data_IF_937795618214
#
_entry.id   IF_937795618214
#
_cell.length_a   1.000
_cell.length_b   1.000
_cell.length_c   1.000
_cell.angle_alpha   90.00
_cell.angle_beta   90.00
_cell.angle_gamma   90.00
#
_symmetry.space_group_name_H-M   'P 1'
#
loop_
_entity.id
_entity.type
_entity.pdbx_description
1 polymer ?
#
# COMPACT_ATOMS: atom_id res chain seq x y z
N UNK A 1 12.40 -1.06 3.25
CA UNK A 1 12.73 -2.10 4.27
C UNK A 1 14.49 -2.86 4.56
N UNK A 2 14.56 -2.86 5.78
CA UNK A 2 15.52 -3.93 5.98
C UNK A 2 16.30 -5.14 5.30
N UNK A 3 17.62 -5.16 5.26
CA UNK A 3 18.13 -6.22 5.14
C UNK A 3 19.11 -6.59 5.22
N UNK A 4 19.32 -5.93 6.62
CA UNK A 4 21.19 -6.63 7.06
C UNK A 4 20.74 -7.87 7.95
N UNK A 5 21.56 -8.46 9.09
CA UNK A 5 21.89 -8.84 9.69
C UNK A 5 20.66 -10.10 10.66
N UNK A 6 20.08 -8.56 11.05
CA UNK A 6 18.34 -8.58 11.77
C UNK A 6 17.83 -8.88 11.66
N UNK A 7 17.39 -8.95 9.90
CA UNK A 7 16.15 -9.38 9.38
C UNK A 7 15.83 -10.74 9.79
N UNK A 8 14.26 -10.06 10.37
CA UNK A 8 13.76 -11.30 10.60
C UNK A 8 13.36 -12.82 9.72
N UNK A 9 14.08 -13.79 10.69
CA UNK A 9 13.96 -15.12 10.40
C UNK A 9 12.87 -15.58 10.62
N UNK A 10 12.01 -17.34 9.63
CA UNK A 10 10.75 -18.00 10.06
C UNK A 10 10.70 -17.59 11.32
N UNK A 11 11.42 -17.98 12.47
CA UNK A 11 11.31 -17.82 13.88
C UNK A 11 10.81 -17.35 14.78
N UNK A 12 11.14 -16.28 13.56
CA UNK A 12 11.29 -14.96 14.86
C UNK A 12 9.87 -14.28 14.39
N UNK A 13 8.82 -14.87 13.53
CA UNK A 13 7.35 -14.42 12.77
C UNK A 13 6.68 -14.85 13.64
N UNK A 14 5.72 -14.47 14.29
CA UNK A 14 4.25 -14.76 14.64
C UNK A 14 3.51 -14.55 14.66
N UNK A 15 2.13 -15.44 14.55
CA UNK A 15 0.75 -15.00 14.50
C UNK A 15 0.11 -13.58 15.34
N UNK A 16 0.62 -13.24 16.60
CA UNK A 16 0.64 -12.14 16.96
C UNK A 16 1.57 -11.79 18.03
N UNK A 17 1.74 -10.59 18.08
CA UNK A 17 3.08 -9.73 18.78
C UNK A 17 2.46 -8.43 18.47
N UNK A 18 3.96 -7.66 19.39
CA UNK A 18 3.97 -6.12 18.80
C UNK A 18 4.19 -5.25 17.67
N UNK A 19 4.36 -5.65 16.41
CA UNK A 19 4.87 -5.12 15.40
C UNK A 19 4.78 -5.66 13.94
N UNK A 20 3.26 -5.75 12.95
CA UNK A 20 2.91 -6.34 12.40
C UNK A 20 4.02 -6.05 11.19
N UNK A 21 4.85 -6.99 10.74
CA UNK A 21 6.21 -7.22 10.27
C UNK A 21 5.40 -7.45 8.31
N UNK A 22 5.01 -6.31 7.48
CA UNK A 22 4.39 -6.60 5.86
C UNK A 22 4.66 -7.24 5.12
N UNK A 23 4.57 -8.20 4.80
CA UNK A 23 5.26 -8.74 3.52
C UNK A 23 4.78 -8.18 2.22
N UNK A 24 4.70 -8.72 0.59
CA UNK A 24 4.23 -7.88 -0.46
C UNK A 24 2.50 -8.05 -0.61
N UNK A 25 2.62 -9.10 -0.19
CA UNK A 25 0.82 -9.77 -0.06
C UNK A 25 0.14 -8.59 0.76
N UNK A 26 0.83 -8.32 2.11
CA UNK A 26 -0.35 -7.01 2.66
C UNK A 26 -0.39 -5.98 1.76
N UNK A 27 0.17 -5.61 0.29
CA UNK A 27 -0.08 -4.61 -0.18
C UNK A 27 -0.76 -5.09 -1.67
N UNK A 28 -1.71 -4.63 -1.59
CA UNK A 28 -3.44 -4.81 -2.56
C UNK A 28 -2.82 -3.90 -3.74
N UNK A 29 -3.64 -3.77 -4.83
CA UNK A 29 -4.05 -2.87 -5.97
C UNK A 29 -5.04 -2.28 -5.25
N UNK A 30 -5.94 -2.70 -3.97
CA UNK A 30 -7.14 -1.60 -3.88
C UNK A 30 -6.65 -1.30 -2.00
N UNK A 31 -4.89 -1.51 -1.96
CA UNK A 31 -4.18 -0.98 -0.51
C UNK A 31 -3.62 -2.08 0.32
N UNK A 32 -4.21 -1.68 1.93
CA UNK A 32 -3.62 -2.75 2.48
C UNK A 32 -4.72 -4.14 3.07
N UNK A 33 -4.03 -5.22 2.31
CA UNK A 33 -5.19 -6.26 3.21
C UNK A 33 -4.14 -7.19 4.16
N UNK A 34 -5.06 -7.46 5.10
CA UNK A 34 -4.33 -8.73 6.61
C UNK A 34 -5.52 -9.63 6.53
N UNK A 35 -5.36 -10.15 5.34
CA UNK A 35 -5.34 -11.90 5.32
C UNK A 35 -4.68 -12.80 6.13
N UNK A 36 -3.66 -12.30 6.09
CA UNK A 36 -2.22 -12.84 6.32
C UNK A 36 -1.58 -11.76 7.05
N UNK A 37 -0.99 -12.53 8.35
CA UNK A 37 -0.24 -11.39 9.18
C UNK A 37 0.74 -12.05 10.04
N UNK A 38 1.93 -11.73 10.38
CA UNK A 38 3.10 -11.83 10.60
C UNK A 38 3.72 -10.62 11.49
N UNK A 39 3.88 -10.96 12.19
CA UNK A 39 4.36 -10.11 13.79
C UNK A 39 5.79 -10.38 14.05
N UNK A 40 6.33 -9.04 14.08
CA UNK A 40 7.60 -9.55 15.30
C UNK A 40 7.63 -8.61 16.70
N UNK A 41 8.51 -8.82 17.70
CA UNK A 41 8.52 -8.62 18.75
C UNK A 41 9.06 -6.85 19.09
N UNK A 42 8.80 -6.46 20.25
CA UNK A 42 9.63 -5.53 20.24
C UNK A 42 10.87 -5.11 20.27
N UNK A 43 11.50 -5.81 20.84
CA UNK A 43 13.04 -5.92 20.90
C UNK A 43 13.40 -6.41 19.12
N UNK A 44 12.68 -7.11 18.53
CA UNK A 44 13.15 -7.48 17.22
C UNK A 44 12.86 -6.07 16.14
N UNK A 45 11.53 -5.11 16.40
CA UNK A 45 11.33 -4.07 16.07
C UNK A 45 12.73 -2.83 16.05
N UNK A 46 12.89 -2.52 17.34
CA UNK A 46 13.90 -2.07 17.96
C UNK A 46 15.56 -2.41 16.93
N UNK A 47 15.67 -3.47 16.94
CA UNK A 47 16.91 -4.13 16.32
C UNK A 47 16.80 -3.83 14.41
N UNK A 48 15.94 -3.11 13.73
CA UNK A 48 15.66 -2.82 12.66
C UNK A 48 15.47 -1.56 12.05
N UNK A 49 16.29 -1.42 11.31
CA UNK A 49 17.10 0.39 11.18
C UNK A 49 16.35 0.84 9.89
N UNK A 50 15.62 0.38 9.13
CA UNK A 50 15.20 0.86 8.08
C UNK A 50 13.35 0.12 8.43
N UNK A 51 12.46 0.74 7.48
CA UNK A 51 10.71 0.14 7.03
C UNK A 51 10.04 0.34 8.03
N UNK A 52 10.26 1.16 9.13
CA UNK A 52 8.84 1.64 10.03
C UNK A 52 8.49 2.59 9.32
N UNK A 53 6.69 2.42 9.88
CA UNK A 53 6.06 3.13 9.32
C UNK A 53 5.21 4.10 10.11
N UNK A 54 5.34 5.12 9.95
CA UNK A 54 4.74 6.25 10.54
C UNK A 54 3.10 6.68 9.79
N UNK A 55 1.92 7.36 10.25
CA UNK A 55 0.76 8.02 10.07
C UNK A 55 0.84 8.65 8.71
N UNK A 56 0.37 8.13 8.19
CA UNK A 56 0.30 9.41 6.13
C UNK A 56 1.20 8.66 5.37
N UNK A 57 2.22 7.67 5.76
CA UNK A 57 3.41 6.79 5.20
C UNK A 57 2.25 6.50 3.91
N UNK A 58 3.13 6.14 3.08
CA UNK A 58 2.04 5.48 1.33
C UNK A 58 3.37 4.28 1.11
N UNK A 59 2.96 3.46 1.01
CA UNK A 59 3.93 1.85 0.49
C UNK A 59 3.67 1.60 -0.17
N UNK A 60 4.61 1.13 -0.86
CA UNK A 60 5.41 0.81 -2.94
C UNK A 60 5.69 -0.23 -3.04
N UNK A 61 4.93 -1.49 -3.89
CA UNK A 61 6.20 -2.41 -3.82
C UNK A 61 6.71 -2.25 -4.96
N UNK A 62 8.01 -3.08 -4.60
CA UNK A 62 9.25 -3.02 -5.41
C UNK A 62 9.62 -4.24 -5.73
N UNK A 63 9.16 -5.73 -5.47
CA UNK A 63 9.31 -7.02 -5.94
C UNK A 63 7.88 -7.38 -5.71
N UNK A 64 8.07 -8.46 -6.09
CA UNK A 64 6.34 -9.42 -6.53
C UNK A 64 5.71 -8.86 -7.43
N UNK A 65 4.47 -8.19 -7.02
CA UNK A 65 3.52 -7.05 -7.72
C UNK A 65 3.87 -6.10 -7.18
N UNK A 66 5.08 -5.59 -8.64
CA UNK A 66 5.45 -4.56 -8.43
C UNK A 66 4.40 -3.35 -8.84
N UNK A 67 4.45 -2.14 -7.87
CA UNK A 67 3.72 -0.63 -8.18
C UNK A 67 1.92 -1.12 -7.66
N UNK A 68 1.98 -1.62 -6.76
CA UNK A 68 0.93 -1.92 -5.85
C UNK A 68 1.12 -0.61 -5.00
N UNK A 69 0.00 0.18 -4.40
CA UNK A 69 0.41 1.35 -3.23
C UNK A 69 -0.80 1.18 -2.44
N UNK A 70 -0.41 1.05 -1.14
CA UNK A 70 -1.22 1.40 0.16
C UNK A 70 -0.69 2.29 1.47
N UNK A 71 -1.90 3.30 1.61
CA UNK A 71 -2.07 4.49 2.46
C UNK A 71 -1.96 3.85 4.03
N UNK A 72 -1.03 4.21 4.49
CA UNK A 72 -1.34 4.08 6.27
C UNK A 72 -1.78 5.28 6.85
N UNK A 73 -3.31 5.35 6.78
CA UNK A 73 -4.18 6.31 7.49
C UNK A 73 -4.51 5.94 8.84
N UNK A 74 -5.45 6.49 9.46
CA UNK A 74 -6.36 6.53 10.68
C UNK A 74 -6.69 5.05 10.85
N UNK A 75 -7.60 4.81 10.06
CA UNK A 75 -8.63 3.51 9.48
C UNK A 75 -7.74 2.60 9.95
N UNK A 76 -6.44 2.55 9.87
CA UNK A 76 -5.53 1.26 9.95
C UNK A 76 -5.19 0.78 11.33
N UNK A 77 -5.87 0.03 12.00
CA UNK A 77 -5.90 -0.31 13.08
C UNK A 77 -4.56 -1.15 14.00
N UNK A 78 -4.05 -0.92 13.19
CA UNK A 78 -2.42 -1.28 13.98
C UNK A 78 -1.51 -0.29 14.00
N UNK A 79 -1.05 -0.06 15.35
CA UNK A 79 -0.12 0.96 15.85
C UNK A 79 1.72 0.70 14.95
N UNK A 80 1.87 0.06 15.22
CA UNK A 80 3.52 -0.43 15.08
C UNK A 80 3.33 -1.43 13.53
N UNK A 81 3.73 -0.92 12.13
CA UNK A 81 4.26 -1.47 11.13
C UNK A 81 5.46 -1.50 10.93
N UNK A 82 5.80 -2.48 9.70
CA UNK A 82 7.07 -2.18 9.18
C UNK A 82 6.91 -3.03 8.57
N UNK A 83 7.70 -2.73 6.98
CA UNK A 83 7.80 -3.50 5.61
C UNK A 83 9.06 -4.22 5.35
N UNK A 84 8.63 -5.16 4.88
CA UNK A 84 9.85 -5.93 4.01
C UNK A 84 10.57 -5.50 3.11
N UNK A 85 11.15 -5.95 2.87
CA UNK A 85 13.15 -5.87 1.92
C UNK A 85 12.37 -5.46 0.47
N UNK A 86 10.63 -5.87 -0.10
CA UNK A 86 10.21 -5.76 -1.44
C UNK A 86 9.68 -4.75 -1.28
N UNK A 87 9.88 -3.96 -0.49
CA UNK A 87 8.67 -2.77 -0.31
C UNK A 87 9.61 -1.34 0.09
N UNK A 88 8.79 -0.33 -0.33
CA UNK A 88 9.67 1.39 0.20
C UNK A 88 8.33 1.80 0.65
N UNK A 89 8.99 3.11 1.72
CA UNK A 89 7.84 4.30 2.23
C UNK A 89 8.37 5.35 1.26
N UNK A 90 7.18 5.81 1.12
CA UNK A 90 7.17 7.42 0.54
C UNK A 90 6.65 7.66 1.77
N UNK A 91 7.37 9.35 2.24
CA UNK A 91 6.58 9.66 3.27
C UNK A 91 7.18 11.64 2.66
N UNK A 92 5.83 11.87 2.19
CA UNK A 92 5.78 13.33 1.54
C UNK A 92 6.39 14.21 2.84
N UNK A 93 7.22 15.36 2.56
CA UNK A 93 7.63 16.17 3.22
C UNK A 93 7.30 17.37 2.86
N UNK A 94 6.25 17.34 1.63
CA UNK A 94 5.97 19.20 1.35
C UNK A 94 4.28 19.25 1.63
N UNK A 95 4.32 20.30 2.11
CA UNK A 95 2.54 20.59 2.51
C UNK A 95 2.03 20.81 1.25
N UNK A 96 2.30 21.17 0.07
CA UNK A 96 1.29 21.35 -0.97
C UNK A 96 1.74 20.12 -2.07
N UNK A 97 0.48 18.69 -1.44
CA UNK A 97 1.05 17.37 -2.21
C UNK A 97 -0.25 16.77 -1.30
N UNK A 98 -1.43 16.71 -2.34
CA UNK A 98 -2.82 15.96 -1.95
C UNK A 98 -2.20 14.57 -1.77
N UNK A 99 -2.56 13.70 -0.60
CA UNK A 99 -2.10 12.57 -0.44
C UNK A 99 -3.16 11.72 -1.13
N UNK A 100 -4.17 11.73 -1.39
CA UNK A 100 -5.30 11.11 -2.25
C UNK A 100 -4.47 10.97 -3.44
N UNK A 101 -4.49 12.22 -4.19
CA UNK A 101 -3.92 12.55 -5.75
C UNK A 101 -2.65 11.73 -6.17
N UNK A 102 -1.81 12.00 -4.99
CA UNK A 102 -0.62 11.18 -5.39
C UNK A 102 -0.77 9.86 -5.42
N UNK A 103 -1.29 9.13 -4.36
CA UNK A 103 -1.84 7.68 -4.88
C UNK A 103 -2.47 7.31 -5.73
N UNK A 104 -3.04 8.07 -5.95
CA UNK A 104 -4.13 7.91 -7.28
C UNK A 104 -2.81 7.63 -8.45
N UNK A 105 -2.18 8.69 -8.41
CA UNK A 105 -1.18 8.87 -9.22
C UNK A 105 -0.07 7.56 -9.23
N UNK A 106 0.18 7.97 -8.36
CA UNK A 106 1.59 6.14 -8.19
C UNK A 106 0.57 4.85 -8.13
N UNK A 107 -0.82 4.79 -7.87
CA UNK A 107 -1.78 3.41 -8.61
C UNK A 107 -1.76 3.62 -10.02
N UNK A 108 -1.66 4.21 -10.84
CA UNK A 108 -1.71 4.91 -12.30
C UNK A 108 -0.44 4.66 -12.77
N UNK A 109 0.63 4.78 -12.49
CA UNK A 109 1.61 4.75 -13.48
C UNK A 109 2.44 3.55 -13.95
N UNK A 110 2.46 3.69 -14.96
CA UNK A 110 3.15 2.77 -16.12
C UNK A 110 4.87 2.78 -15.57
N UNK A 111 5.10 1.62 -14.25
CA UNK A 111 6.48 1.05 -14.37
C UNK A 111 6.94 0.39 -15.19
N UNK A 112 6.74 0.00 -16.44
CA UNK A 112 7.16 -0.80 -17.14
C UNK A 112 8.27 -0.72 -17.75
N UNK A 113 8.81 0.39 -18.06
CA UNK A 113 10.01 1.05 -18.45
C UNK A 113 11.13 1.00 -17.31
N UNK A 114 10.82 1.20 -15.73
CA UNK A 114 12.30 1.07 -15.28
C UNK A 114 11.65 -0.11 -14.03
N UNK A 115 11.11 -1.47 -14.55
CA UNK A 115 11.08 -2.59 -14.18
C UNK A 115 12.15 -3.41 -14.68
N UNK A 116 13.32 -3.82 -13.79
CA UNK A 116 14.08 -4.93 -14.36
C UNK A 116 13.85 -6.29 -14.06
N UNK A 117 14.48 -6.92 -14.48
CA UNK A 117 14.15 -8.65 -14.16
C UNK A 117 13.27 -9.44 -14.68
N UNK A 118 13.06 -10.40 -16.13
CA UNK A 118 11.99 -11.17 -16.67
C UNK A 118 11.28 -12.04 -15.72
N UNK A 119 11.83 -12.68 -15.11
CA UNK A 119 11.66 -13.83 -14.39
C UNK A 119 10.96 -13.28 -12.57
N UNK A 120 12.01 -12.44 -12.30
CA UNK A 120 11.11 -12.04 -10.70
C UNK A 120 11.78 -9.91 -11.49
N UNK A 121 10.19 -9.72 -11.87
CA UNK A 121 10.04 -7.98 -11.68
C UNK A 121 10.14 -7.49 -10.38
N UNK A 122 11.26 -6.46 -10.56
CA UNK A 122 12.03 -5.23 -9.81
C UNK A 122 12.15 -4.30 -9.91
N UNK A 123 11.70 -3.05 -8.85
CA UNK A 123 11.89 -1.58 -9.38
C UNK A 123 12.85 -1.46 -8.31
N UNK A 124 13.78 -1.30 -9.42
CA UNK A 124 14.96 -0.23 -8.54
C UNK A 124 14.78 0.78 -7.57
N UNK A 125 15.38 1.45 -6.85
CA UNK A 125 14.73 2.66 -6.18
C UNK A 125 15.77 3.76 -7.11
N UNK A 126 16.79 3.34 -7.63
CA UNK A 126 17.68 4.24 -8.11
C UNK A 126 17.21 4.92 -9.74
N UNK A 127 16.01 3.71 -10.27
CA UNK A 127 15.07 4.08 -11.63
C UNK A 127 14.13 4.79 -11.22
N UNK A 128 13.47 4.30 -9.91
CA UNK A 128 12.30 4.74 -9.22
C UNK A 128 12.53 6.40 -8.97
N UNK A 129 13.21 7.15 -8.82
CA UNK A 129 13.77 8.05 -8.50
C UNK A 129 13.69 9.04 -9.45
N UNK A 130 13.71 8.49 -10.89
CA UNK A 130 13.99 9.23 -12.02
C UNK A 130 12.53 9.57 -12.64
N UNK A 131 11.70 9.21 -11.90
CA UNK A 131 10.00 8.75 -12.17
C UNK A 131 9.71 10.12 -12.17
N UNK A 132 9.17 11.10 -13.44
CA UNK A 132 8.47 12.48 -13.36
C UNK A 132 7.05 11.95 -13.00
N UNK A 133 6.39 12.49 -11.49
CA UNK A 133 5.00 12.61 -11.88
C UNK A 133 4.57 13.76 -12.02
N UNK A 134 3.05 13.87 -12.84
CA UNK A 134 2.53 15.18 -12.85
C UNK A 134 1.91 15.53 -11.35
N UNK A 135 2.24 17.10 -10.78
CA UNK A 135 2.54 18.04 -9.81
C UNK A 135 1.66 18.86 -10.14
N UNK A 136 0.25 18.97 -10.45
CA UNK A 136 -0.70 20.42 -10.68
C UNK A 136 -0.72 21.01 -9.44
N UNK A 137 -1.04 22.50 -9.72
CA UNK A 137 -1.12 23.42 -8.07
C UNK A 137 -2.18 22.56 -7.39
N UNK A 138 -1.82 23.12 -5.72
CA UNK A 138 -2.98 21.80 -4.76
C UNK A 138 -4.43 22.13 -5.11
N UNK A 139 -5.11 23.18 -5.40
CA UNK A 139 -5.82 23.20 -5.57
C UNK A 139 -7.06 22.45 -6.81
N UNK A 140 -5.84 21.84 -8.07
CA UNK A 140 -6.24 20.61 -9.09
C UNK A 140 -5.92 19.53 -8.43
N UNK A 141 -5.32 19.45 -7.72
CA UNK A 141 -5.01 18.24 -6.92
C UNK A 141 -5.97 17.92 -5.56
N UNK A 142 -6.81 19.05 -4.93
CA UNK A 142 -7.66 18.64 -4.70
C UNK A 142 -8.87 18.00 -4.88
N UNK A 143 -9.00 19.24 -6.15
CA UNK A 143 -10.44 18.79 -6.99
C UNK A 143 -10.69 17.47 -7.71
N UNK A 144 -9.76 16.95 -8.01
CA UNK A 144 -8.99 15.67 -8.16
C UNK A 144 -9.65 14.44 -7.32
N UNK A 145 -8.87 14.80 -6.19
CA UNK A 145 -9.06 13.59 -5.29
C UNK A 145 -10.40 13.45 -4.40
N UNK A 146 -11.30 15.09 -4.72
CA UNK A 146 -13.38 15.00 -4.48
C UNK A 146 -13.50 14.37 -5.24
N UNK A 147 -12.89 14.46 -6.93
CA UNK A 147 -13.80 13.68 -7.78
C UNK A 147 -13.30 12.10 -7.75
N UNK A 148 -11.91 11.54 -7.39
CA UNK A 148 -12.14 10.49 -7.28
C UNK A 148 -13.03 9.68 -6.16
N UNK A 149 -12.89 10.52 -5.28
CA UNK A 149 -13.41 10.15 -3.92
C UNK A 149 -15.52 10.34 -4.02
N UNK A 150 -15.73 10.51 -4.75
CA UNK A 150 -16.96 10.55 -5.44
C UNK A 150 -17.21 9.48 -6.17
N UNK A 151 -16.59 8.99 -7.32
CA UNK A 151 -16.69 8.10 -7.91
C UNK A 151 -16.24 6.88 -7.16
N UNK A 152 -15.39 6.71 -5.76
CA UNK A 152 -15.09 5.44 -5.24
C UNK A 152 -16.51 5.19 -4.65
N UNK A 153 -17.62 6.03 -4.10
CA UNK A 153 -18.64 6.43 -3.55
C UNK A 153 -19.97 5.94 -4.06
N UNK A 154 -20.22 5.98 -5.54
CA UNK A 154 -20.88 5.61 -6.44
C UNK A 154 -20.52 4.45 -6.77
N UNK A 155 -19.35 3.94 -7.17
CA UNK A 155 -19.03 2.24 -6.96
C UNK A 155 -19.06 1.80 -6.57
N UNK A 156 -18.61 1.94 -4.85
CA UNK A 156 -19.08 1.21 -3.44
C UNK A 156 -21.13 1.00 -3.86
N UNK A 157 -21.75 2.04 -4.10
CA UNK A 157 -23.27 1.83 -3.97
C UNK A 157 -23.80 1.05 -5.49
N UNK A 158 -23.47 1.05 -5.92
CA UNK A 158 -23.83 0.06 -7.66
C UNK A 158 -22.96 -1.13 -7.06
N UNK A 159 -22.40 -1.63 -6.42
CA UNK A 159 -21.59 -2.91 -6.11
C UNK A 159 -22.59 -3.32 -4.52
N UNK A 160 -23.03 -2.74 -3.78
CA UNK A 160 -24.37 -2.92 -3.16
C UNK A 160 -25.39 -3.10 -3.42
N UNK A 161 -26.06 -2.47 -4.13
CA UNK A 161 -27.20 -2.94 -5.23
C UNK A 161 -27.13 -3.85 -6.07
N UNK A 162 -26.60 -4.25 -6.56
CA UNK A 162 -26.02 -5.38 -7.65
C UNK A 162 -26.04 -6.51 -6.40
N UNK A 163 -25.48 -6.70 -5.30
CA UNK A 163 -25.48 -8.04 -4.24
C UNK A 163 -26.81 -7.61 -3.84
N UNK A 164 -27.54 -6.75 -3.52
CA UNK A 164 -29.10 -7.25 -2.92
C UNK A 164 -29.77 -7.71 -4.12
N UNK A 165 -29.77 -7.03 -5.13
CA UNK A 165 -30.25 -7.63 -6.30
C UNK A 165 -30.10 -9.24 -6.67
N UNK A 166 -28.91 -9.48 -6.48
CA UNK A 166 -28.44 -10.70 -6.54
C UNK A 166 -28.73 -11.47 -5.36
N UNK A 167 -29.35 -11.56 -4.39
CA UNK A 167 -29.38 -12.44 -3.28
C UNK A 167 -31.34 -12.27 -3.31
N UNK A 168 -31.96 -11.07 -3.80
CA UNK A 168 -33.09 -11.10 -3.67
C UNK A 168 -33.95 -12.28 -4.74
N UNK A 169 -33.06 -12.18 -6.00
CA UNK A 169 -33.35 -13.05 -7.16
C UNK A 169 -32.92 -14.45 -6.87
N UNK A 170 -32.31 -14.74 -5.89
CA UNK A 170 -32.05 -16.54 -5.13
C UNK A 170 -33.00 -16.60 -4.55
N UNK A 171 -34.07 -15.94 -3.81
CA UNK A 171 -35.70 -16.13 -3.46
C UNK A 171 -36.92 -16.31 -3.75
N UNK A 172 -36.53 -16.14 -5.20
CA UNK A 172 -37.30 -15.86 -5.54
C UNK A 172 -37.59 -17.24 -6.82
N UNK A 173 -37.05 -18.32 -6.71
CA UNK A 173 -36.63 -19.63 -7.82
C UNK A 173 -37.13 -20.94 -6.53
N UNK A 174 -38.30 -20.60 -5.60
CA UNK A 174 -38.59 -21.98 -4.94
C UNK A 174 -40.56 -21.66 -4.97
#
# INVERSE_FOLDING_TARGET
GDRGKNYPKSDELFSEEYCLFLNTKNVTKNGFSFDTKQFITKTKDKLLRKGKLERYDIVLTTRGTVGNVAYYDELIKYKHLRINSGMLILRPKTPNLNQKFIIHVLRNNNYSRVISGSAQPQLPITKLKKILLPLPPLALQNEFADFVTLVDKSQFACEIAIKVWRNSLKFSII
#
